data_IF_335405732689
#
_entry.id   IF_335405732689
#
_cell.length_a   1.000
_cell.length_b   1.000
_cell.length_c   1.000
_cell.angle_alpha   90.00
_cell.angle_beta   90.00
_cell.angle_gamma   90.00
#
_symmetry.space_group_name_H-M   'P 1'
#
loop_
_entity.id
_entity.type
_entity.pdbx_description
1 polymer ?
#
# COMPACT_ATOMS: atom_id res chain seq x y z
N UNK A 1 16.78 33.63 -10.14
CA UNK A 1 15.00 33.37 -10.11
C UNK A 1 15.01 31.99 -10.81
N UNK A 2 14.97 32.22 -12.13
CA UNK A 2 14.49 30.73 -12.92
C UNK A 2 15.79 29.41 -12.46
N UNK A 3 16.81 29.22 -12.22
CA UNK A 3 17.18 28.83 -11.62
C UNK A 3 17.23 27.80 -10.21
N UNK A 4 16.64 28.68 -9.44
CA UNK A 4 16.23 28.22 -8.04
C UNK A 4 14.98 27.42 -8.43
N UNK A 5 14.17 27.64 -9.02
CA UNK A 5 12.31 27.38 -9.68
C UNK A 5 13.22 25.59 -10.06
N UNK A 6 14.04 25.90 -11.03
CA UNK A 6 14.66 24.48 -11.80
C UNK A 6 14.63 23.61 -10.60
N UNK A 7 15.96 23.83 -9.92
CA UNK A 7 16.31 23.04 -9.03
C UNK A 7 15.04 22.70 -8.22
N UNK A 8 14.01 23.55 -7.45
CA UNK A 8 12.92 23.30 -6.76
C UNK A 8 12.51 22.23 -7.14
N UNK A 9 11.69 22.29 -8.56
CA UNK A 9 10.95 21.69 -9.69
C UNK A 9 11.56 20.28 -9.81
N UNK A 10 13.34 19.59 -9.61
CA UNK A 10 14.03 18.88 -10.09
C UNK A 10 13.72 18.17 -8.77
N UNK A 11 13.79 18.81 -7.58
CA UNK A 11 14.25 17.97 -6.56
C UNK A 11 12.67 18.23 -5.58
N UNK A 12 11.43 18.49 -5.95
CA UNK A 12 10.04 18.23 -5.08
C UNK A 12 9.86 17.07 -5.32
N UNK A 13 10.04 15.93 -7.07
CA UNK A 13 9.54 14.99 -6.87
C UNK A 13 10.55 14.12 -6.54
N UNK A 14 11.68 14.06 -5.44
CA UNK A 14 12.04 13.20 -4.47
C UNK A 14 11.76 13.39 -2.93
N UNK A 15 11.10 14.07 -3.46
CA UNK A 15 10.74 14.35 -1.39
C UNK A 15 8.87 13.71 -1.84
N UNK A 16 9.21 12.47 -0.38
CA UNK A 16 8.14 12.31 0.20
C UNK A 16 7.40 12.37 1.68
N UNK A 17 6.08 12.56 2.04
CA UNK A 17 5.45 12.19 3.50
C UNK A 17 4.73 10.95 3.33
N UNK A 18 5.23 10.58 4.73
CA UNK A 18 4.76 9.43 5.40
C UNK A 18 3.64 9.60 6.63
N UNK A 19 2.55 9.43 6.48
CA UNK A 19 1.40 9.52 7.48
C UNK A 19 2.07 8.33 9.08
N UNK A 20 1.79 8.83 9.86
CA UNK A 20 2.09 7.63 11.34
C UNK A 20 1.05 6.40 10.93
N UNK A 21 0.62 6.81 10.19
CA UNK A 21 -0.55 5.25 9.80
C UNK A 21 -0.32 4.49 9.19
N UNK A 22 0.80 5.10 8.13
CA UNK A 22 1.02 4.67 6.60
C UNK A 22 2.47 3.71 7.00
N UNK A 23 2.78 2.70 6.33
CA UNK A 23 3.95 2.63 5.74
C UNK A 23 4.70 2.42 4.25
N UNK A 24 5.63 3.12 4.66
CA UNK A 24 6.45 3.20 3.02
C UNK A 24 7.44 2.46 2.80
N UNK A 25 6.93 1.68 1.60
CA UNK A 25 7.51 0.21 1.00
C UNK A 25 8.73 0.90 -0.18
N UNK A 26 9.79 0.71 0.48
CA UNK A 26 10.75 1.81 -1.14
C UNK A 26 11.69 0.35 -1.31
N UNK A 27 11.35 0.64 -3.33
CA UNK A 27 12.23 -0.42 -4.00
C UNK A 27 13.73 0.43 -4.57
N UNK A 28 14.63 0.02 -4.41
CA UNK A 28 15.69 0.52 -5.54
C UNK A 28 15.73 -0.42 -6.51
N UNK A 29 15.41 0.02 -7.68
CA UNK A 29 15.22 -1.00 -9.14
C UNK A 29 16.68 -1.51 -9.50
N UNK A 30 17.38 0.00 -9.63
CA UNK A 30 19.06 -0.85 -9.66
C UNK A 30 19.69 -1.70 -8.81
N UNK A 31 19.50 -1.69 -7.50
CA UNK A 31 20.21 -2.35 -6.81
C UNK A 31 19.33 -3.28 -6.28
N UNK A 32 17.91 -3.70 -6.26
CA UNK A 32 16.74 -4.35 -5.72
C UNK A 32 17.01 -4.49 -4.35
N UNK A 33 17.35 -3.43 -3.83
CA UNK A 33 17.46 -3.58 -2.27
C UNK A 33 15.93 -2.77 -1.92
N UNK A 34 15.44 -3.68 -1.06
CA UNK A 34 13.69 -3.03 -0.20
C UNK A 34 14.00 -3.05 1.14
N UNK A 35 13.60 -1.86 1.52
CA UNK A 35 13.80 -1.01 3.07
C UNK A 35 11.73 -0.42 3.42
N UNK A 36 11.82 -0.70 4.48
CA UNK A 36 11.11 0.54 4.91
C UNK A 36 11.47 2.17 5.33
N UNK A 37 10.70 3.09 4.75
CA UNK A 37 11.01 4.40 5.52
C UNK A 37 10.31 4.68 6.69
N UNK A 38 11.19 5.63 7.18
CA UNK A 38 11.34 6.10 8.47
C UNK A 38 9.96 7.32 8.46
N UNK A 39 9.26 7.85 9.30
CA UNK A 39 7.77 7.94 9.10
C UNK A 39 7.95 9.86 9.04
N UNK A 40 7.04 10.33 8.41
CA UNK A 40 7.49 12.16 8.04
C UNK A 40 8.42 11.81 6.93
N UNK A 41 8.71 13.22 6.32
CA UNK A 41 9.76 13.30 5.38
C UNK A 41 10.83 12.42 4.98
N UNK A 42 10.84 11.76 3.84
CA UNK A 42 11.75 11.67 3.03
C UNK A 42 12.54 11.71 1.84
N UNK A 43 13.35 11.90 1.73
CA UNK A 43 14.20 12.36 0.62
C UNK A 43 14.51 10.90 -0.15
N UNK A 44 14.10 10.68 -1.22
CA UNK A 44 14.59 9.31 -1.80
C UNK A 44 15.14 9.67 -3.44
N UNK A 45 16.42 9.01 -3.84
CA UNK A 45 16.69 9.06 -5.10
C UNK A 45 15.72 8.87 -6.51
N UNK A 46 16.62 9.29 -7.57
CA UNK A 46 15.26 8.65 -8.63
C UNK A 46 15.22 7.26 -9.20
N UNK A 47 15.80 7.00 -8.57
CA UNK A 47 15.68 5.42 -8.80
C UNK A 47 15.36 4.32 -7.57
N UNK A 48 14.75 4.92 -6.79
CA UNK A 48 13.76 4.81 -5.52
C UNK A 48 12.37 4.87 -6.18
N UNK A 49 11.68 3.66 -6.08
CA UNK A 49 10.50 3.59 -5.84
C UNK A 49 9.62 3.35 -4.53
N UNK A 50 8.53 4.26 -3.90
CA UNK A 50 7.68 3.40 -2.69
C UNK A 50 6.49 3.81 -2.92
N UNK A 51 6.38 2.64 -2.31
CA UNK A 51 4.64 2.93 -2.14
C UNK A 51 4.33 3.12 -1.04
N UNK A 52 3.22 3.41 -0.95
CA UNK A 52 2.67 3.84 0.52
C UNK A 52 1.14 3.00 0.82
N UNK A 53 1.84 2.12 1.62
CA UNK A 53 0.89 1.19 2.60
C UNK A 53 0.03 2.10 4.08
N UNK A 54 -1.42 1.77 4.04
CA UNK A 54 -2.12 1.82 4.50
C UNK A 54 -1.92 0.62 5.95
N UNK A 55 -1.99 0.72 7.24
CA UNK A 55 -1.56 -0.22 8.53
C UNK A 55 -2.94 0.10 9.42
N UNK A 56 -3.67 0.81 8.82
CA UNK A 56 -4.85 0.75 10.01
C UNK A 56 -5.92 -0.28 9.06
N UNK A 57 -6.32 -1.15 10.54
CA UNK A 57 -7.54 -2.64 10.05
C UNK A 57 -8.47 -1.98 8.90
N UNK A 58 -8.79 -2.51 7.91
CA UNK A 58 -9.67 -2.55 6.86
C UNK A 58 -10.60 -3.79 7.30
N UNK A 59 -12.24 -3.22 6.79
CA UNK A 59 -12.90 -3.93 6.82
C UNK A 59 -13.34 -4.64 5.35
N UNK A 60 -13.01 -5.75 5.35
CA UNK A 60 -12.91 -6.63 3.93
C UNK A 60 -14.73 -7.77 3.84
N UNK A 61 -15.11 -7.37 2.50
CA UNK A 61 -16.26 -7.91 2.51
C UNK A 61 -16.72 -8.42 1.32
N UNK A 62 -16.78 -9.72 1.52
CA UNK A 62 -17.87 -10.40 0.16
C UNK A 62 -19.10 -10.06 -0.20
N UNK A 63 -19.43 -9.24 -1.24
CA UNK A 63 -20.62 -8.79 -1.54
C UNK A 63 -21.52 -9.56 -2.31
N UNK A 64 -22.57 -9.98 -2.13
CA UNK A 64 -23.86 -10.53 -3.07
C UNK A 64 -25.09 -9.86 -3.41
N UNK A 65 -25.84 -9.90 -4.17
CA UNK A 65 -26.94 -9.47 -5.09
C UNK A 65 -27.64 -9.13 -3.92
N UNK A 66 -28.02 -9.07 -2.55
CA UNK A 66 -28.90 -8.83 -2.04
C UNK A 66 -28.63 -8.37 -0.49
N UNK A 67 -27.05 -9.18 0.11
CA UNK A 67 -26.52 -8.34 1.56
C UNK A 67 -24.98 -9.21 1.49
N UNK A 68 -23.87 -8.23 2.44
CA UNK A 68 -22.57 -9.11 2.42
C UNK A 68 -22.84 -10.35 3.12
N UNK A 69 -22.33 -11.11 2.81
CA UNK A 69 -22.20 -12.82 3.09
C UNK A 69 -21.00 -12.89 4.03
N UNK A 70 -20.21 -12.06 4.29
CA UNK A 70 -19.01 -12.26 4.99
C UNK A 70 -17.97 -11.55 4.90
N UNK A 71 -17.43 -10.97 6.10
CA UNK A 71 -16.96 -9.31 6.33
C UNK A 71 -16.27 -10.07 7.36
N UNK A 72 -14.55 -9.05 7.04
CA UNK A 72 -13.47 -9.80 7.72
C UNK A 72 -12.46 -8.24 8.19
N UNK A 73 -12.19 -8.68 9.34
CA UNK A 73 -11.42 -7.04 9.79
C UNK A 73 -9.67 -7.58 9.61
N UNK A 74 -9.38 -7.23 8.52
CA UNK A 74 -7.95 -7.21 7.91
C UNK A 74 -7.08 -6.35 8.27
N UNK A 75 -5.28 -6.80 8.70
CA UNK A 75 -4.65 -6.09 8.62
C UNK A 75 -3.50 -6.40 8.04
N UNK A 76 -2.82 -5.33 7.21
CA UNK A 76 -1.54 -5.41 6.68
C UNK A 76 -0.48 -5.54 7.68
N UNK A 77 0.44 -6.35 7.92
CA UNK A 77 1.82 -6.68 8.47
C UNK A 77 2.87 -6.16 8.09
N UNK A 78 3.53 -4.99 8.04
CA UNK A 78 4.44 -3.88 7.51
C UNK A 78 5.72 -4.69 7.68
N UNK A 79 6.04 -6.04 8.78
CA UNK A 79 7.32 -6.35 9.04
C UNK A 79 7.29 -7.41 8.11
N UNK A 80 5.99 -8.15 7.69
CA UNK A 80 6.07 -9.45 6.24
C UNK A 80 6.56 -8.54 4.66
N UNK A 81 6.62 -7.28 4.88
CA UNK A 81 6.57 -6.74 3.00
C UNK A 81 7.48 -7.08 1.98
N UNK A 82 8.59 -8.09 2.57
CA UNK A 82 9.27 -8.64 1.42
C UNK A 82 8.74 -9.50 0.79
N UNK A 83 8.01 -10.31 1.69
CA UNK A 83 7.16 -11.57 0.71
C UNK A 83 5.83 -10.96 0.59
N UNK A 84 5.12 -9.81 1.23
CA UNK A 84 3.68 -9.34 0.07
C UNK A 84 4.71 -8.75 -1.31
N UNK A 85 5.81 -7.87 -1.50
CA UNK A 85 6.61 -7.62 -2.83
C UNK A 85 6.77 -8.95 -3.55
N UNK A 86 7.22 -10.11 -2.74
CA UNK A 86 8.12 -11.22 -3.77
C UNK A 86 6.63 -11.63 -4.41
N UNK A 87 5.48 -11.42 -3.54
CA UNK A 87 4.63 -12.77 -4.32
C UNK A 87 3.63 -11.90 -5.28
N UNK A 88 3.23 -10.47 -4.51
CA UNK A 88 2.39 -9.31 -5.70
C UNK A 88 3.34 -9.00 -6.71
N UNK A 89 4.89 -8.93 -6.79
CA UNK A 89 5.72 -7.93 -7.24
C UNK A 89 5.61 -6.17 -6.78
N UNK A 90 6.40 -5.10 -7.45
CA UNK A 90 6.56 -4.12 -7.26
C UNK A 90 5.95 -3.31 -8.15
N UNK A 91 4.69 -3.90 -8.82
CA UNK A 91 4.66 -3.51 -10.48
C UNK A 91 2.81 -2.53 -10.24
N UNK A 92 2.48 -2.43 -8.89
CA UNK A 92 1.45 -1.50 -8.60
C UNK A 92 1.92 -0.74 -7.91
N UNK A 93 0.92 0.28 -8.34
CA UNK A 93 1.21 1.95 -8.10
C UNK A 93 2.11 2.86 -8.87
N UNK A 94 2.10 2.79 -10.35
CA UNK A 94 3.06 3.72 -11.31
C UNK A 94 3.03 4.77 -11.47
N UNK A 95 1.97 5.54 -10.87
CA UNK A 95 2.48 7.04 -10.66
C UNK A 95 2.55 7.65 -9.13
N UNK A 96 3.03 6.33 -7.82
CA UNK A 96 3.01 6.93 -6.73
C UNK A 96 4.53 7.22 -6.12
N UNK A 97 5.48 7.46 -6.68
CA UNK A 97 6.65 8.13 -6.21
C UNK A 97 6.40 9.01 -5.68
N UNK A 98 5.76 9.56 -5.85
CA UNK A 98 5.78 11.51 -5.44
C UNK A 98 4.59 12.32 -5.28
N UNK A 99 3.45 11.50 -6.10
CA UNK A 99 2.07 12.24 -5.97
C UNK A 99 1.28 10.98 -6.33
N UNK A 100 1.16 9.91 -5.25
CA UNK A 100 -0.47 9.42 -4.96
C UNK A 100 -1.54 9.73 -5.05
N UNK A 101 -2.11 9.99 -6.53
CA UNK A 101 -3.69 10.19 -6.81
C UNK A 101 -4.32 8.42 -6.98
N UNK A 102 -4.98 8.20 -6.01
CA UNK A 102 -5.59 7.25 -6.47
C UNK A 102 -6.96 7.92 -6.80
N UNK A 103 -7.27 8.05 -7.98
CA UNK A 103 -8.07 8.22 -8.55
C UNK A 103 -8.99 7.28 -8.81
N UNK A 104 -9.08 6.09 -8.44
CA UNK A 104 -9.87 5.04 -8.17
C UNK A 104 -11.46 5.65 -7.68
N UNK A 105 -12.20 5.14 -8.29
CA UNK A 105 -13.73 4.89 -7.84
C UNK A 105 -13.99 4.86 -6.09
N UNK A 106 -15.31 5.45 -6.15
CA UNK A 106 -15.39 4.81 -4.56
C UNK A 106 -15.38 3.91 -4.42
N UNK A 107 -15.36 2.51 -4.80
CA UNK A 107 -15.11 1.36 -4.57
C UNK A 107 -13.69 0.97 -5.69
N UNK A 108 -11.99 0.77 -5.36
CA UNK A 108 -11.33 0.61 -6.06
C UNK A 108 -11.25 -0.46 -6.63
N UNK A 109 -10.66 -0.02 -8.42
CA UNK A 109 -10.84 -1.87 -8.79
C UNK A 109 -8.68 -1.49 -8.63
N UNK A 110 -8.40 -2.47 -7.94
CA UNK A 110 -7.28 -3.02 -7.34
C UNK A 110 -6.20 -2.09 -6.29
N UNK A 111 -6.79 -1.40 -5.33
CA UNK A 111 -6.55 -0.97 -4.21
C UNK A 111 -6.39 -2.03 -3.22
N UNK A 112 -5.36 -1.32 -2.19
CA UNK A 112 -4.80 -2.56 -0.84
C UNK A 112 -5.92 -3.09 -0.61
N UNK A 113 -7.56 -2.27 -0.31
CA UNK A 113 -8.40 -3.51 0.18
C UNK A 113 -8.61 -4.19 -0.63
N UNK A 114 -8.75 -4.58 -1.97
CA UNK A 114 -8.85 -5.21 -2.48
C UNK A 114 -8.12 -6.83 -2.08
N UNK A 115 -6.56 -5.78 -2.87
CA UNK A 115 -5.30 -6.95 -2.45
C UNK A 115 -5.93 -7.88 -1.23
N UNK A 116 -5.59 -7.18 0.10
CA UNK A 116 -6.05 -7.56 1.49
C UNK A 116 -7.33 -8.69 1.46
N UNK A 117 -8.54 -8.29 0.26
CA UNK A 117 -9.91 -8.52 0.90
C UNK A 117 -9.49 -9.86 -0.19
N UNK A 118 -8.74 -10.00 -1.33
CA UNK A 118 -8.41 -11.25 -1.89
C UNK A 118 -7.43 -12.14 -0.82
N UNK A 119 -6.54 -11.82 -0.46
CA UNK A 119 -5.71 -12.66 0.57
C UNK A 119 -6.31 -13.32 1.76
N UNK A 120 -7.26 -12.09 2.28
CA UNK A 120 -8.30 -12.68 3.42
C UNK A 120 -9.35 -13.87 3.43
N UNK A 121 -9.45 -14.36 2.35
CA UNK A 121 -10.52 -15.16 1.76
C UNK A 121 -9.81 -16.24 0.83
N UNK A 122 -8.34 -16.38 0.72
CA UNK A 122 -7.59 -17.03 0.39
C UNK A 122 -7.51 -18.33 0.94
N UNK A 123 -7.62 -19.60 -0.08
CA UNK A 123 -7.34 -21.18 1.02
C UNK A 123 -6.00 -21.27 1.84
N UNK A 124 -5.06 -20.42 1.04
CA UNK A 124 -3.56 -20.42 1.70
C UNK A 124 -3.49 -19.15 2.60
N UNK A 125 -3.03 -19.09 3.85
CA UNK A 125 -2.75 -18.17 4.75
C UNK A 125 -1.45 -17.18 3.94
N UNK A 126 -1.70 -16.05 4.46
CA UNK A 126 0.38 -15.34 3.82
C UNK A 126 -0.07 -14.58 5.27
N UNK A 127 1.36 -14.44 5.78
CA UNK A 127 2.42 -13.64 6.54
C UNK A 127 2.39 -12.53 6.62
N UNK A 128 1.57 -11.56 5.71
CA UNK A 128 1.87 -10.45 5.26
C UNK A 128 0.28 -9.40 5.78
N UNK A 129 -0.65 -10.07 6.16
CA UNK A 129 -2.27 -10.19 6.41
C UNK A 129 -2.29 -11.02 7.97
N UNK A 130 -3.38 -10.53 8.34
CA UNK A 130 -3.51 -10.71 9.40
C UNK A 130 -4.97 -10.38 9.53
N UNK A 131 -5.80 -11.30 10.07
CA UNK A 131 -7.12 -11.41 10.31
C UNK A 131 -7.48 -10.85 11.43
N UNK A 132 -8.33 -9.64 12.08
CA UNK A 132 -8.06 -9.55 13.28
C UNK A 132 -9.19 -10.18 13.90
N UNK A 133 -10.13 -10.26 13.12
CA UNK A 133 -11.70 -10.36 13.47
C UNK A 133 -12.61 -10.98 12.42
N UNK A 134 -14.06 -12.18 12.27
CA UNK A 134 -14.63 -12.30 11.59
C UNK A 134 -15.63 -12.17 11.96
N UNK A 135 -16.99 -11.69 10.97
CA UNK A 135 -18.26 -11.01 11.28
C UNK A 135 -18.81 -11.96 10.17
N UNK A 136 -19.35 -13.17 10.68
CA UNK A 136 -20.37 -14.19 10.48
C UNK A 136 -21.87 -13.23 10.33
N UNK A 137 -22.75 -13.16 9.28
CA UNK A 137 -24.55 -12.95 9.31
C UNK A 137 -25.15 -13.61 10.40
N UNK A 138 -25.15 -13.50 11.22
CA UNK A 138 -25.79 -13.86 12.96
C UNK A 138 -25.62 -13.26 14.29
N UNK A 139 -24.35 -12.30 14.25
CA UNK A 139 -24.25 -11.67 15.32
C UNK A 139 -23.94 -10.12 15.33
#
# INVERSE_FOLDING_TARGET
MVCLAVLVGVYFPFVNYLEPVEAGIAWNFVSGELRIQDKGWNFTPPWVLVARVDLRPARVCITTASRAFSCKLVEFKASEYRKFVGTEGFHYYWWYNRVSFNWGYSEEYRGMKDILRGYAYAAKQYPFVTVIRDYEVGQ
#
